data_IF_996692301886
#
_entry.id   IF_996692301886
#
_cell.length_a   1.000
_cell.length_b   1.000
_cell.length_c   1.000
_cell.angle_alpha   90.00
_cell.angle_beta   90.00
_cell.angle_gamma   90.00
#
_symmetry.space_group_name_H-M   'P 1'
#
loop_
_entity.id
_entity.type
_entity.pdbx_description
1 polymer ?
#
# COMPACT_ATOMS: atom_id res chain seq x y z
N UNK A 1 -67.51 25.05 13.84
CA UNK A 1 -68.98 24.63 13.27
C UNK A 1 -68.98 23.23 12.47
N UNK A 2 -69.76 22.21 13.10
CA UNK A 2 -70.54 21.48 12.34
C UNK A 2 -70.49 20.73 10.79
N UNK A 3 -69.92 19.61 11.03
CA UNK A 3 -70.56 18.60 11.54
C UNK A 3 -70.78 17.28 10.83
N UNK A 4 -70.13 16.08 11.36
CA UNK A 4 -70.24 14.58 10.34
C UNK A 4 -71.77 14.39 10.64
N UNK A 5 -72.41 13.57 9.29
CA UNK A 5 -72.40 12.07 9.85
C UNK A 5 -72.81 11.39 8.46
N UNK A 6 -72.16 10.26 7.86
CA UNK A 6 -72.92 8.75 8.60
C UNK A 6 -72.99 7.65 7.30
N UNK A 7 -72.45 6.71 8.36
CA UNK A 7 -72.64 5.21 7.54
C UNK A 7 -74.54 5.19 7.34
N UNK A 8 -74.88 4.05 5.97
CA UNK A 8 -75.40 2.78 6.65
C UNK A 8 -74.85 1.46 5.82
N UNK A 9 -74.46 0.46 6.36
CA UNK A 9 -75.00 -0.93 6.36
C UNK A 9 -75.64 -1.96 5.39
N UNK A 10 -75.39 -3.03 5.56
CA UNK A 10 -75.49 -4.36 5.17
C UNK A 10 -76.30 -4.85 3.69
N UNK A 11 -75.67 -5.95 3.15
CA UNK A 11 -76.29 -6.89 3.14
C UNK A 11 -75.49 -8.19 2.54
N UNK A 12 -75.66 -9.26 3.21
CA UNK A 12 -75.57 -10.77 2.79
C UNK A 12 -76.04 -11.38 1.85
N UNK A 13 -75.03 -12.22 0.92
CA UNK A 13 -75.48 -13.26 0.42
C UNK A 13 -74.83 -14.53 0.13
N UNK A 14 -75.33 -15.70 0.71
CA UNK A 14 -74.67 -17.00 0.56
C UNK A 14 -74.59 -17.56 -0.52
N UNK A 15 -73.33 -18.20 -0.89
CA UNK A 15 -73.48 -19.23 -1.97
C UNK A 15 -72.26 -19.71 -2.40
N UNK A 16 -72.10 -21.23 -1.94
CA UNK A 16 -71.22 -22.45 -2.24
C UNK A 16 -70.12 -22.46 -2.67
N UNK A 17 -69.78 -23.86 -2.21
CA UNK A 17 -68.72 -24.49 -1.94
C UNK A 17 -68.31 -24.64 -3.70
N UNK A 18 -67.32 -24.91 -4.07
CA UNK A 18 -66.84 -25.27 -4.82
C UNK A 18 -65.45 -26.21 -4.72
N UNK A 19 -65.01 -27.17 -4.20
CA UNK A 19 -63.62 -27.88 -3.78
C UNK A 19 -62.67 -28.29 -5.39
N UNK A 20 -62.12 -27.40 -5.36
CA UNK A 20 -61.58 -28.45 -6.80
C UNK A 20 -60.00 -28.65 -6.05
N UNK A 21 -59.50 -29.75 -6.25
CA UNK A 21 -58.27 -30.23 -5.93
C UNK A 21 -57.08 -30.48 -7.04
N UNK A 22 -56.25 -29.42 -6.37
CA UNK A 22 -55.24 -28.80 -7.51
C UNK A 22 -54.29 -29.53 -6.43
N UNK A 23 -53.47 -30.70 -7.62
CA UNK A 23 -52.10 -31.11 -6.41
C UNK A 23 -50.75 -30.12 -7.61
N UNK A 24 -50.85 -29.00 -6.90
CA UNK A 24 -49.58 -28.53 -7.27
C UNK A 24 -48.16 -29.20 -7.13
N UNK A 25 -47.74 -29.31 -8.02
CA UNK A 25 -45.59 -29.94 -7.77
C UNK A 25 -45.19 -28.71 -7.32
N UNK A 26 -44.84 -28.74 -6.44
CA UNK A 26 -43.41 -28.09 -5.26
C UNK A 26 -42.40 -28.89 -6.04
N UNK A 27 -42.03 -28.23 -7.37
CA UNK A 27 -40.92 -28.19 -7.58
C UNK A 27 -39.55 -27.49 -6.50
N UNK A 28 -38.86 -28.30 -5.84
CA UNK A 28 -37.35 -27.40 -4.96
C UNK A 28 -36.59 -27.13 -6.06
N UNK A 29 -36.67 -25.66 -5.91
CA UNK A 29 -35.72 -25.12 -5.90
C UNK A 29 -34.41 -24.90 -5.22
N UNK A 30 -33.87 -26.27 -4.69
CA UNK A 30 -32.83 -26.50 -4.45
C UNK A 30 -31.62 -25.64 -5.15
N UNK A 31 -31.19 -24.72 -4.17
CA UNK A 31 -30.21 -23.23 -4.25
C UNK A 31 -29.02 -24.20 -4.14
N UNK A 32 -28.51 -24.62 -5.22
CA UNK A 32 -27.03 -24.81 -5.13
C UNK A 32 -25.98 -24.13 -4.47
N UNK A 33 -26.02 -23.94 -2.54
CA UNK A 33 -24.76 -23.11 -2.20
C UNK A 33 -23.39 -23.75 -2.46
N UNK A 34 -23.19 -23.54 -3.44
CA UNK A 34 -21.85 -23.66 -4.07
C UNK A 34 -20.76 -23.96 -2.31
N UNK A 35 -19.84 -24.35 -2.05
CA UNK A 35 -18.87 -24.67 -0.90
C UNK A 35 -18.44 -23.37 -0.93
N UNK A 36 -18.83 -22.39 0.19
CA UNK A 36 -17.99 -20.99 0.25
C UNK A 36 -16.64 -21.55 0.39
N UNK A 37 -15.91 -20.87 -0.07
CA UNK A 37 -14.25 -20.94 -0.43
C UNK A 37 -13.72 -21.03 1.26
N UNK A 38 -12.84 -22.95 1.21
CA UNK A 38 -12.75 -23.06 2.09
C UNK A 38 -11.28 -22.06 2.59
N UNK A 39 -11.24 -21.49 4.05
CA UNK A 39 -10.18 -20.66 4.75
C UNK A 39 -9.13 -21.02 4.58
N UNK A 40 -7.86 -20.83 3.76
CA UNK A 40 -6.80 -21.82 4.02
C UNK A 40 -6.70 -22.19 5.69
N UNK A 41 -6.25 -23.52 6.63
CA UNK A 41 -6.04 -23.31 7.81
C UNK A 41 -5.04 -22.23 8.03
N UNK A 42 -5.50 -22.19 9.38
CA UNK A 42 -4.34 -21.29 9.83
C UNK A 42 -2.76 -21.77 10.61
N UNK A 43 -1.88 -21.45 9.37
CA UNK A 43 -0.76 -22.11 10.13
C UNK A 43 0.22 -21.77 11.10
N UNK A 44 0.28 -22.56 12.48
CA UNK A 44 0.71 -22.10 13.81
C UNK A 44 2.34 -21.28 13.89
N UNK A 45 2.82 -22.41 12.72
CA UNK A 45 4.44 -22.21 12.79
C UNK A 45 4.37 -20.71 11.87
N UNK A 46 3.48 -20.46 10.59
CA UNK A 46 3.87 -19.37 10.30
C UNK A 46 3.66 -18.14 11.08
N UNK A 47 2.53 -18.06 11.86
CA UNK A 47 1.92 -17.47 13.12
C UNK A 47 2.87 -17.09 13.90
N UNK A 48 3.59 -17.73 14.50
CA UNK A 48 4.84 -18.12 15.65
C UNK A 48 6.16 -17.24 15.36
N UNK A 49 6.06 -17.54 13.96
CA UNK A 49 7.37 -16.55 13.14
C UNK A 49 6.94 -15.75 12.98
N UNK A 50 5.52 -15.35 12.35
CA UNK A 50 5.64 -13.65 11.90
C UNK A 50 4.96 -13.09 12.92
N UNK A 51 4.28 -13.23 13.28
CA UNK A 51 3.61 -12.55 14.70
C UNK A 51 3.92 -12.85 15.94
N UNK A 52 5.18 -13.21 16.61
CA UNK A 52 5.40 -13.86 17.86
C UNK A 52 4.48 -13.25 18.99
N UNK A 53 4.08 -11.85 18.92
CA UNK A 53 3.29 -11.57 20.15
C UNK A 53 1.58 -11.52 20.08
N UNK A 54 1.57 -12.46 18.57
CA UNK A 54 -0.36 -12.87 18.60
C UNK A 54 -0.89 -11.48 17.90
N UNK A 55 0.13 -10.99 17.46
CA UNK A 55 -0.64 -9.42 16.62
C UNK A 55 0.70 -9.19 16.17
N UNK A 56 0.28 -9.08 14.41
CA UNK A 56 1.18 -8.36 13.19
C UNK A 56 1.52 -6.31 13.39
N UNK A 57 2.61 -6.92 13.49
CA UNK A 57 3.13 -5.19 14.19
C UNK A 57 3.51 -4.83 12.38
N UNK A 58 2.80 -3.47 11.71
CA UNK A 58 2.72 -3.62 10.48
C UNK A 58 3.85 -1.81 10.50
N UNK A 59 5.25 -1.93 9.98
CA UNK A 59 5.72 -0.58 10.38
C UNK A 59 5.64 0.12 8.99
N UNK A 60 5.05 1.15 9.13
CA UNK A 60 4.79 2.55 8.27
C UNK A 60 5.60 4.05 8.08
N UNK A 61 5.61 4.86 7.31
CA UNK A 61 6.17 6.19 7.32
C UNK A 61 4.76 6.92 6.54
N UNK A 62 4.46 7.89 7.00
CA UNK A 62 3.76 8.77 6.35
C UNK A 62 4.33 9.47 5.00
N UNK A 63 3.80 9.84 4.11
CA UNK A 63 3.60 10.46 2.30
C UNK A 63 4.16 9.37 1.60
N UNK A 64 4.07 8.25 1.85
CA UNK A 64 4.05 7.63 0.40
C UNK A 64 2.79 5.98 0.52
N UNK A 65 2.83 6.34 -0.67
CA UNK A 65 1.22 5.15 -1.38
C UNK A 65 2.06 3.38 -0.87
N UNK A 66 3.16 3.58 -0.81
CA UNK A 66 4.03 2.43 -0.71
C UNK A 66 3.80 1.54 0.51
N UNK A 67 3.73 2.87 1.94
CA UNK A 67 3.83 2.62 3.11
C UNK A 67 2.41 3.18 3.68
N UNK A 68 2.36 4.54 3.75
CA UNK A 68 1.04 5.25 4.41
C UNK A 68 0.71 6.62 3.66
N UNK A 69 -0.50 7.34 3.52
CA UNK A 69 -0.83 7.96 2.64
C UNK A 69 -2.38 7.92 3.74
N UNK A 70 -2.90 9.33 4.29
CA UNK A 70 -3.55 10.12 4.87
C UNK A 70 -4.69 10.93 4.09
N UNK A 71 -5.78 10.49 3.47
CA UNK A 71 -6.82 11.23 3.07
C UNK A 71 -7.12 12.45 3.25
N UNK A 72 -8.04 13.11 2.71
CA UNK A 72 -8.77 14.80 3.06
C UNK A 72 -9.52 14.12 4.43
N UNK A 73 -10.24 13.24 4.68
CA UNK A 73 -11.14 12.43 5.05
C UNK A 73 -10.32 11.64 6.40
N UNK A 74 -9.42 11.59 6.78
CA UNK A 74 -8.65 11.09 7.91
C UNK A 74 -8.59 9.41 8.05
N UNK A 75 -9.16 8.67 6.68
CA UNK A 75 -8.42 7.44 6.07
C UNK A 75 -7.52 7.57 5.58
N UNK A 76 -6.66 6.20 6.24
CA UNK A 76 -5.24 5.99 5.99
C UNK A 76 -5.16 4.94 4.90
N UNK A 77 -4.41 4.79 4.27
CA UNK A 77 -4.29 4.11 2.52
C UNK A 77 -2.89 3.80 2.65
N UNK A 78 -2.03 2.96 1.94
CA UNK A 78 -1.24 2.26 1.83
C UNK A 78 -0.96 0.71 1.12
N UNK A 79 0.15 0.52 0.70
CA UNK A 79 0.40 -1.08 0.39
C UNK A 79 0.89 -1.28 1.72
N UNK A 80 1.59 -0.99 2.07
CA UNK A 80 2.01 -1.86 3.54
C UNK A 80 0.91 -2.23 4.39
N UNK A 81 0.12 -0.80 4.62
CA UNK A 81 -1.07 -1.11 5.31
C UNK A 81 -1.88 -2.26 5.29
N UNK A 82 -2.42 -2.23 3.81
CA UNK A 82 -3.22 -3.21 3.17
C UNK A 82 -2.90 -4.79 3.25
N UNK A 83 -2.01 -4.90 2.55
CA UNK A 83 -0.88 -6.22 2.31
C UNK A 83 -0.67 -6.92 3.85
N UNK A 84 -0.43 -6.06 5.08
CA UNK A 84 -0.01 -5.95 6.36
C UNK A 84 -1.09 -6.72 6.68
N UNK A 85 -2.58 -6.17 6.72
CA UNK A 85 -3.96 -6.37 6.56
C UNK A 85 -3.84 -8.00 6.47
N UNK A 86 -4.07 -8.22 5.25
CA UNK A 86 -3.79 -9.32 4.29
C UNK A 86 -2.91 -10.55 4.93
N UNK A 87 -1.89 -10.15 5.37
CA UNK A 87 -1.17 -10.90 5.87
C UNK A 87 -1.72 -11.64 7.26
N UNK A 88 -2.01 -10.32 8.09
CA UNK A 88 -2.63 -11.06 9.78
C UNK A 88 -3.90 -11.46 9.20
N UNK A 89 -4.77 -11.78 8.32
CA UNK A 89 -5.83 -12.29 8.05
C UNK A 89 -5.26 -13.31 7.74
N UNK A 90 -4.27 -13.89 7.02
CA UNK A 90 -4.09 -15.15 6.80
C UNK A 90 -3.16 -15.94 7.81
N UNK A 91 -2.87 -15.40 8.89
CA UNK A 91 -2.33 -15.65 10.42
C UNK A 91 -3.24 -15.76 11.17
N UNK A 92 -4.44 -15.43 10.56
CA UNK A 92 -5.80 -15.55 11.75
C UNK A 92 -4.97 -14.58 12.93
N UNK A 93 -4.27 -13.40 12.94
CA UNK A 93 -3.94 -12.31 14.00
C UNK A 93 -4.71 -11.13 13.55
N UNK A 94 -4.41 -9.96 14.55
CA UNK A 94 -4.78 -8.83 14.55
C UNK A 94 -3.75 -8.22 13.80
N UNK A 95 -3.98 -6.93 12.64
CA UNK A 95 -2.87 -6.10 12.62
C UNK A 95 -2.87 -5.07 13.24
N UNK A 96 -1.60 -4.28 13.75
CA UNK A 96 -1.59 -3.00 14.76
C UNK A 96 -0.31 -2.09 13.82
N UNK A 97 -0.48 -0.82 12.96
CA UNK A 97 0.15 0.36 12.22
C UNK A 97 1.03 0.64 13.78
N UNK A 98 2.25 0.73 13.14
CA UNK A 98 3.42 1.11 13.71
C UNK A 98 4.31 2.76 13.08
N UNK A 99 4.17 3.50 13.17
CA UNK A 99 4.02 4.91 12.39
C UNK A 99 5.27 5.67 12.86
N UNK A 100 6.70 5.68 11.61
CA UNK A 100 7.49 6.37 11.49
C UNK A 100 7.82 7.62 11.08
N UNK A 101 8.76 8.59 11.23
CA UNK A 101 9.09 9.25 10.43
C UNK A 101 9.27 9.48 8.77
N UNK A 102 10.33 8.08 8.48
CA UNK A 102 11.06 7.69 7.62
C UNK A 102 11.10 6.15 7.46
N UNK A 103 11.44 5.39 6.25
CA UNK A 103 12.07 4.61 5.55
C UNK A 103 13.47 3.53 6.59
N UNK A 104 14.25 4.60 6.79
CA UNK A 104 14.84 4.41 7.95
C UNK A 104 14.74 4.09 8.90
N UNK A 105 13.83 4.32 9.61
CA UNK A 105 14.09 4.08 11.26
C UNK A 105 12.33 2.97 10.89
N UNK A 106 12.02 2.92 9.92
CA UNK A 106 11.03 1.54 9.73
C UNK A 106 11.87 0.10 9.67
N UNK A 107 13.25 0.09 8.85
CA UNK A 107 13.41 -1.11 8.91
C UNK A 107 14.69 -0.99 9.92
N UNK A 108 15.37 -0.29 10.39
CA UNK A 108 15.64 -0.22 11.91
C UNK A 108 14.95 -0.83 13.05
N UNK A 109 13.51 -0.64 12.89
CA UNK A 109 12.55 -1.13 14.23
C UNK A 109 12.31 -2.86 13.79
N UNK A 110 12.28 -3.02 12.25
CA UNK A 110 11.97 -4.49 11.65
C UNK A 110 13.40 -5.22 12.33
N UNK A 111 15.03 -4.62 11.97
CA UNK A 111 16.05 -5.09 12.88
C UNK A 111 16.12 -5.70 13.75
N UNK A 112 15.50 -4.67 14.62
CA UNK A 112 15.39 -4.70 16.08
C UNK A 112 13.90 -5.39 16.48
N UNK A 113 13.48 -6.51 15.88
CA UNK A 113 11.78 -6.90 16.15
C UNK A 113 11.01 -5.87 16.83
N UNK A 114 11.21 -4.74 16.81
CA UNK A 114 10.13 -3.62 17.25
C UNK A 114 8.84 -3.93 16.24
N UNK A 115 8.76 -4.52 15.15
CA UNK A 115 7.88 -4.18 13.85
C UNK A 115 8.29 -5.67 13.08
N UNK A 116 6.92 -6.00 12.75
CA UNK A 116 6.57 -7.52 12.33
C UNK A 116 7.53 -7.53 10.75
N UNK A 117 6.59 -6.39 10.04
CA UNK A 117 6.70 -6.26 8.80
C UNK A 117 6.85 -5.24 8.03
N UNK A 118 6.88 -4.71 7.56
CA UNK A 118 6.91 -3.65 6.10
C UNK A 118 6.87 -3.97 4.78
N UNK A 119 6.69 -3.22 3.79
CA UNK A 119 7.09 -3.03 2.46
C UNK A 119 8.38 -1.88 2.05
N UNK A 120 8.87 -2.13 1.87
CA UNK A 120 10.14 -1.47 1.07
C UNK A 120 11.04 -2.04 -0.27
N UNK A 121 11.65 -1.11 -0.35
CA UNK A 121 12.65 -1.67 -1.48
C UNK A 121 13.42 -3.17 -1.12
N UNK A 122 13.84 -3.69 -1.67
CA UNK A 122 14.49 -4.78 -1.44
C UNK A 122 16.64 -4.93 -2.51
N UNK A 123 16.52 -4.03 -1.01
CA UNK A 123 18.29 -3.96 -1.45
C UNK A 123 19.06 -4.61 -1.10
N UNK A 124 20.03 -4.81 -1.72
CA UNK A 124 21.45 -5.85 -1.03
C UNK A 124 21.67 -5.12 0.45
N UNK A 125 21.74 -3.80 0.85
CA UNK A 125 22.05 -3.24 2.17
C UNK A 125 20.79 -3.47 3.14
N UNK A 126 19.88 -3.65 2.89
CA UNK A 126 18.90 -3.76 3.52
C UNK A 126 18.81 -5.07 3.88
N UNK A 127 19.24 -6.06 3.16
CA UNK A 127 19.20 -7.45 2.86
C UNK A 127 20.24 -8.19 3.77
N UNK A 128 21.29 -6.99 4.46
CA UNK A 128 21.80 -7.38 5.47
C UNK A 128 21.46 -7.61 7.15
N UNK A 129 20.82 -6.96 7.12
CA UNK A 129 19.96 -7.01 8.79
C UNK A 129 18.40 -7.08 8.43
N UNK A 130 17.52 -7.07 7.83
CA UNK A 130 16.41 -7.92 7.21
C UNK A 130 16.17 -8.74 6.42
N UNK A 131 15.32 -9.48 6.31
CA UNK A 131 14.86 -10.37 5.06
C UNK A 131 13.51 -10.25 4.28
N UNK A 132 13.79 -10.37 3.19
CA UNK A 132 12.73 -10.59 2.12
C UNK A 132 11.96 -11.12 1.52
N UNK A 133 10.40 -11.41 0.94
CA UNK A 133 9.81 -11.89 0.23
C UNK A 133 10.38 -12.00 -1.13
N UNK A 134 9.78 -13.06 -1.68
CA UNK A 134 9.93 -12.43 -3.25
C UNK A 134 9.47 -11.17 -3.52
N UNK A 135 9.67 -10.26 -4.88
CA UNK A 135 9.39 -8.75 -4.72
C UNK A 135 7.75 -9.07 -5.59
N UNK A 136 7.10 -8.07 -4.66
CA UNK A 136 5.46 -7.91 -5.09
C UNK A 136 5.70 -6.85 -6.56
N UNK A 137 6.11 -6.37 -6.44
CA UNK A 137 5.97 -4.97 -7.50
C UNK A 137 7.53 -4.17 -7.90
N UNK A 138 7.42 -3.30 -8.59
CA UNK A 138 8.79 -2.81 -9.24
C UNK A 138 7.97 -1.34 -9.58
N UNK A 139 8.94 0.04 -8.71
CA UNK A 139 8.50 1.45 -8.97
C UNK A 139 9.71 1.98 -9.68
N UNK A 140 9.42 2.83 -10.68
CA UNK A 140 10.53 3.77 -11.22
C UNK A 140 11.09 4.74 -10.01
N UNK A 141 12.55 5.45 -10.45
CA UNK A 141 12.79 6.26 -9.33
C UNK A 141 12.82 7.56 -10.67
N UNK A 142 12.91 8.50 -9.85
CA UNK A 142 12.21 9.94 -10.54
C UNK A 142 12.82 11.01 -10.00
N UNK A 143 12.95 12.14 -10.62
CA UNK A 143 13.08 13.21 -10.09
C UNK A 143 11.46 14.50 -10.15
N UNK A 144 11.31 15.13 -9.15
CA UNK A 144 10.77 16.15 -8.95
C UNK A 144 11.12 17.65 -8.90
N UNK A 145 10.59 18.49 -9.67
CA UNK A 145 11.22 19.95 -9.50
C UNK A 145 10.35 20.81 -9.54
N UNK A 146 10.90 22.35 -9.36
CA UNK A 146 9.36 23.47 -9.56
C UNK A 146 9.69 23.46 -10.92
N UNK A 147 8.21 24.02 -11.69
CA UNK A 147 8.10 24.38 -13.06
C UNK A 147 9.44 25.58 -13.87
N UNK A 148 9.29 26.49 -12.61
CA UNK A 148 10.62 27.48 -12.98
C UNK A 148 12.18 26.70 -12.82
N UNK A 149 12.49 25.64 -12.74
CA UNK A 149 13.69 24.88 -13.30
C UNK A 149 14.13 24.75 -14.33
N UNK A 150 15.28 25.19 -14.19
CA UNK A 150 15.86 24.46 -15.93
C UNK A 150 16.28 23.57 -16.02
N UNK A 151 16.13 22.32 -15.18
CA UNK A 151 16.50 20.54 -14.76
C UNK A 151 15.33 20.22 -15.57
N UNK A 152 15.56 19.84 -16.89
CA UNK A 152 14.39 19.28 -18.12
C UNK A 152 14.46 17.90 -17.70
N UNK A 153 15.37 17.03 -17.44
CA UNK A 153 15.39 15.82 -17.40
C UNK A 153 16.24 15.23 -16.41
N UNK A 154 15.78 13.70 -16.35
CA UNK A 154 16.01 13.03 -14.88
C UNK A 154 18.23 13.23 -14.88
N UNK A 155 18.81 12.98 -16.14
CA UNK A 155 20.01 12.84 -16.13
C UNK A 155 20.88 14.41 -16.20
N UNK A 156 19.85 15.35 -16.15
CA UNK A 156 20.17 16.81 -16.28
C UNK A 156 20.43 17.51 -14.70
N UNK A 157 20.01 16.37 -13.90
CA UNK A 157 20.30 16.81 -12.43
C UNK A 157 22.30 16.55 -11.76
N UNK A 158 23.18 16.02 -12.34
CA UNK A 158 24.28 15.84 -11.81
C UNK A 158 24.90 17.03 -12.57
N UNK A 159 25.18 18.52 -11.96
CA UNK A 159 25.40 19.80 -12.58
C UNK A 159 26.02 20.60 -11.22
N UNK A 160 27.28 20.78 -11.17
CA UNK A 160 27.87 21.70 -10.62
C UNK A 160 26.60 22.75 -10.17
N UNK A 161 27.01 23.36 -8.50
CA UNK A 161 25.73 24.12 -8.23
C UNK A 161 24.38 23.17 -7.83
N UNK A 162 23.77 22.04 -8.19
CA UNK A 162 22.51 21.53 -8.32
C UNK A 162 22.50 21.02 -6.78
N UNK A 163 22.09 21.05 -6.14
CA UNK A 163 21.72 20.16 -4.77
C UNK A 163 20.28 19.36 -4.99
N UNK A 164 20.44 18.11 -4.64
CA UNK A 164 19.68 17.38 -4.77
C UNK A 164 19.11 16.71 -3.93
N UNK A 165 18.28 16.82 -3.14
CA UNK A 165 17.36 16.40 -1.94
C UNK A 165 16.82 15.46 -2.17
N UNK A 166 16.92 14.20 -1.52
CA UNK A 166 16.93 12.86 -1.08
C UNK A 166 16.08 12.83 0.65
N UNK A 167 15.26 11.55 0.84
CA UNK A 167 15.19 11.46 1.96
C UNK A 167 16.21 10.77 2.94
N UNK A 168 16.94 11.16 4.12
CA UNK A 168 17.88 10.68 4.90
C UNK A 168 17.36 9.18 4.96
N UNK A 169 18.65 8.69 5.19
CA UNK A 169 18.68 6.85 4.76
C UNK A 169 17.70 5.87 4.20
N UNK A 170 17.09 6.30 2.83
CA UNK A 170 16.72 6.16 1.48
C UNK A 170 17.65 5.21 1.14
N UNK A 171 17.13 4.56 0.06
CA UNK A 171 18.02 3.81 -0.96
C UNK A 171 18.08 4.80 -1.90
N UNK A 172 17.71 5.50 -2.75
CA UNK A 172 18.09 6.89 -3.15
C UNK A 172 19.23 7.66 -2.59
N UNK A 173 19.03 7.88 -1.65
CA UNK A 173 20.12 8.68 -1.05
C UNK A 173 21.67 7.85 -1.03
N UNK A 174 21.63 6.36 -0.76
CA UNK A 174 22.96 5.38 -1.25
C UNK A 174 22.92 5.42 -2.47
N UNK A 175 22.59 5.21 -3.19
CA UNK A 175 22.41 4.59 -4.92
C UNK A 175 22.84 6.13 -5.96
N UNK A 176 22.19 7.45 -4.77
CA UNK A 176 22.66 8.51 -5.79
C UNK A 176 24.01 9.36 -5.04
N UNK A 177 24.62 8.97 -4.12
CA UNK A 177 25.71 9.39 -3.15
C UNK A 177 27.04 8.57 -4.28
N UNK A 178 26.65 7.20 -4.91
CA UNK A 178 27.46 6.77 -5.91
C UNK A 178 27.62 7.33 -7.13
N UNK A 179 26.21 7.85 -7.75
CA UNK A 179 25.94 7.87 -9.00
C UNK A 179 26.24 9.48 -9.70
N UNK A 180 26.00 10.60 -8.49
CA UNK A 180 26.19 11.77 -8.60
C UNK A 180 27.61 12.42 -8.76
N UNK A 181 28.45 12.96 -9.22
CA UNK A 181 29.95 13.39 -8.91
C UNK A 181 29.55 14.69 -9.16
N UNK A 182 28.81 15.62 -9.41
CA UNK A 182 28.69 16.92 -9.61
C UNK A 182 28.04 17.67 -8.82
N UNK A 183 26.95 17.26 -8.64
CA UNK A 183 25.58 17.61 -7.98
C UNK A 183 26.18 17.29 -6.51
N UNK A 184 25.21 18.40 -5.21
CA UNK A 184 25.22 18.21 -3.85
C UNK A 184 24.16 17.29 -3.45
N UNK A 185 24.44 16.44 -2.48
CA UNK A 185 23.20 15.41 -2.36
C UNK A 185 23.07 16.63 -0.76
N UNK A 186 21.52 16.72 -0.43
CA UNK A 186 21.47 17.67 0.31
C UNK A 186 20.04 16.26 1.33
N UNK A 187 20.27 15.53 2.36
CA UNK A 187 19.31 14.91 3.45
C UNK A 187 18.09 15.15 3.55
N UNK A 188 17.07 15.42 3.62
CA UNK A 188 15.84 15.42 3.97
C UNK A 188 15.35 14.78 5.56
N UNK A 189 14.94 15.11 6.50
CA UNK A 189 14.32 14.31 7.75
C UNK A 189 13.33 13.41 7.12
N UNK A 190 12.61 13.50 6.16
CA UNK A 190 11.16 13.13 5.62
C UNK A 190 10.84 13.27 4.37
N UNK A 191 9.78 12.47 3.42
CA UNK A 191 9.54 13.48 2.46
C UNK A 191 8.98 14.55 2.40
N UNK A 192 7.84 15.00 3.24
CA UNK A 192 7.55 15.84 3.81
C UNK A 192 8.57 17.24 3.86
N UNK A 193 9.30 17.05 4.33
CA UNK A 193 10.63 18.18 4.77
C UNK A 193 11.07 17.82 3.27
N UNK A 194 11.44 17.42 2.72
CA UNK A 194 12.02 17.86 1.10
C UNK A 194 11.04 18.20 0.04
N UNK A 195 10.05 18.28 -0.07
CA UNK A 195 8.53 18.70 -0.05
C UNK A 195 9.00 20.60 0.39
N UNK A 196 8.97 20.73 1.52
CA UNK A 196 9.27 21.94 2.13
C UNK A 196 10.94 22.96 1.41
N UNK A 197 11.84 21.74 1.45
CA UNK A 197 12.79 22.35 1.33
C UNK A 197 12.85 22.48 -0.41
N UNK A 198 11.91 21.88 -0.95
CA UNK A 198 12.32 22.02 -2.46
C UNK A 198 10.83 23.41 -2.74
N UNK A 199 9.83 23.37 -2.44
CA UNK A 199 9.14 24.59 -2.49
C UNK A 199 9.67 26.43 -1.75
N UNK A 200 11.45 25.98 -1.06
CA UNK A 200 11.74 27.24 0.00
C UNK A 200 12.98 27.35 -1.20
N UNK A 201 13.49 26.34 -1.87
CA UNK A 201 14.26 26.17 -3.20
C UNK A 201 15.90 26.54 -1.94
N UNK A 202 15.43 25.17 -0.89
CA UNK A 202 16.66 24.78 0.03
C UNK A 202 17.10 23.72 -0.97
N UNK A 203 16.48 23.02 -1.60
CA UNK A 203 17.06 21.72 -2.99
C UNK A 203 16.51 22.67 -4.52
N UNK A 204 17.19 21.93 -5.03
CA UNK A 204 16.54 22.30 -6.68
C UNK A 204 15.96 21.12 -7.29
N UNK A 205 16.38 19.84 -6.88
CA UNK A 205 15.60 18.69 -7.09
C UNK A 205 15.62 17.76 -6.04
N UNK A 206 14.12 17.23 -5.89
CA UNK A 206 14.10 15.63 -5.08
C UNK A 206 13.86 14.79 -5.76
N UNK A 207 14.71 13.45 -5.19
CA UNK A 207 14.88 12.41 -5.88
C UNK A 207 14.44 11.32 -5.25
N UNK A 208 13.97 10.20 -5.51
CA UNK A 208 13.06 9.38 -5.00
C UNK A 208 12.02 8.45 -5.88
N UNK A 209 11.29 7.61 -5.41
CA UNK A 209 10.37 6.80 -6.34
C UNK A 209 9.37 7.90 -6.94
N UNK A 210 8.61 7.18 -7.74
CA UNK A 210 7.67 8.08 -8.24
C UNK A 210 6.41 7.98 -7.87
N UNK A 211 6.23 7.10 -6.80
CA UNK A 211 5.21 7.17 -6.09
C UNK A 211 4.76 8.05 -5.52
N UNK A 212 6.45 8.28 -4.49
CA UNK A 212 6.54 9.43 -3.29
C UNK A 212 6.51 11.01 -4.30
N UNK A 213 6.72 11.02 -5.67
CA UNK A 213 6.86 12.41 -6.07
C UNK A 213 5.42 12.92 -6.54
N UNK A 214 5.01 11.68 -6.94
CA UNK A 214 3.27 12.10 -7.53
C UNK A 214 2.31 12.38 -6.35
N UNK A 215 2.34 11.62 -4.91
CA UNK A 215 1.79 12.11 -4.03
C UNK A 215 2.12 13.41 -3.18
N UNK A 216 3.35 14.09 -3.60
CA UNK A 216 3.80 15.19 -2.80
C UNK A 216 3.49 16.11 -3.44
N UNK A 217 3.99 15.69 -5.26
CA UNK A 217 3.61 17.43 -6.37
C UNK A 217 2.35 17.14 -5.92
N UNK A 218 0.94 16.36 -6.06
CA UNK A 218 -0.08 16.98 -6.15
C UNK A 218 -0.77 18.01 -4.89
N UNK A 219 0.11 17.89 -4.19
CA UNK A 219 -0.24 19.26 -3.05
C UNK A 219 1.07 20.17 -3.21
N UNK A 220 1.93 19.69 -4.27
CA UNK A 220 2.56 21.33 -4.28
C UNK A 220 2.50 21.94 -5.55
N UNK A 221 1.44 22.77 -5.54
CA UNK A 221 1.72 23.85 -6.78
C UNK A 221 2.71 24.48 -7.36
N UNK A 222 2.65 24.08 -8.41
CA UNK A 222 4.25 24.70 -9.85
C UNK A 222 5.18 23.40 -9.40
N UNK A 223 5.03 22.26 -8.68
CA UNK A 223 5.91 20.96 -9.12
C UNK A 223 5.47 20.38 -10.20
N UNK A 224 6.94 19.50 -10.61
CA UNK A 224 6.50 18.71 -11.75
C UNK A 224 7.39 17.70 -11.37
N UNK A 225 7.05 16.36 -12.05
CA UNK A 225 7.76 14.84 -11.94
C UNK A 225 8.12 14.98 -13.61
N UNK A 226 10.05 14.96 -13.46
CA UNK A 226 10.56 14.75 -14.64
C UNK A 226 9.95 13.04 -15.59
N UNK A 227 10.02 13.54 -16.92
CA UNK A 227 9.96 12.05 -17.48
C UNK A 227 11.30 11.44 -17.51
N UNK A 228 10.87 10.03 -17.79
CA UNK A 228 11.95 9.30 -17.72
C UNK A 228 12.09 8.80 -16.46
N UNK A 229 13.13 7.81 -16.28
CA UNK A 229 13.30 7.09 -14.44
C UNK A 229 14.93 7.25 -14.82
N UNK A 230 15.86 7.24 -13.32
CA UNK A 230 17.04 7.19 -13.02
C UNK A 230 17.26 5.44 -12.95
N UNK A 231 16.04 4.68 -12.54
CA UNK A 231 16.62 3.46 -11.65
C UNK A 231 14.64 2.47 -11.42
N UNK A 232 15.14 1.69 -11.03
CA UNK A 232 13.94 0.49 -10.27
C UNK A 232 13.89 0.48 -9.25
N UNK A 233 13.27 0.43 -8.00
CA UNK A 233 12.89 -0.17 -6.83
C UNK A 233 12.46 -1.84 -6.62
N UNK A 234 12.62 -2.40 -5.91
CA UNK A 234 12.01 -3.93 -6.43
C UNK A 234 11.36 -3.68 -4.64
N UNK A 235 9.87 -3.77 -4.90
CA UNK A 235 9.45 -3.49 -3.56
C UNK A 235 9.15 -4.85 -3.16
N UNK A 236 9.26 -5.34 -1.94
CA UNK A 236 9.21 -6.70 -1.20
C UNK A 236 8.61 -6.78 0.35
N UNK A 237 8.17 -7.32 0.95
CA UNK A 237 7.91 -7.79 2.41
C UNK A 237 9.06 -7.65 3.02
N UNK A 238 9.07 -7.48 3.76
CA UNK A 238 10.50 -6.86 4.85
C UNK A 238 10.34 -7.72 6.62
N UNK A 239 10.89 -8.06 6.62
CA UNK A 239 10.77 -8.99 8.31
C UNK A 239 11.97 -9.06 8.84
N UNK A 240 12.14 -9.20 10.35
CA UNK A 240 13.53 -9.40 10.89
C UNK A 240 14.08 -10.52 10.35
N UNK A 241 15.53 -10.76 10.55
CA UNK A 241 16.02 -11.52 9.82
C UNK A 241 16.04 -13.03 10.65
N UNK A 242 15.81 -13.58 9.91
CA UNK A 242 15.63 -15.55 10.07
C UNK A 242 14.09 -15.65 10.26
N UNK A 243 13.26 -14.71 9.98
CA UNK A 243 11.90 -14.86 9.58
C UNK A 243 11.62 -15.21 8.13
N UNK A 244 12.10 -14.50 7.45
CA UNK A 244 12.27 -14.14 5.58
C UNK A 244 12.26 -15.98 5.19
N UNK A 245 12.97 -16.90 5.92
CA UNK A 245 12.60 -18.25 5.66
C UNK A 245 11.85 -19.06 5.47
N UNK A 246 10.56 -18.75 6.08
CA UNK A 246 9.39 -18.87 5.91
C UNK A 246 8.80 -19.32 4.63
N UNK A 247 8.65 -20.52 4.28
CA UNK A 247 7.86 -20.47 2.95
C UNK A 247 6.45 -20.48 3.22
N UNK A 248 6.34 -19.88 4.06
CA UNK A 248 4.61 -19.31 4.00
C UNK A 248 4.52 -17.95 3.89
N UNK A 249 5.29 -17.34 4.12
CA UNK A 249 6.37 -15.88 3.42
C UNK A 249 6.06 -15.65 2.03
N UNK A 250 6.93 -16.78 1.47
CA UNK A 250 7.36 -16.74 0.15
C UNK A 250 5.65 -17.07 -0.75
N UNK A 251 5.34 -17.95 -0.12
CA UNK A 251 3.75 -18.57 -0.70
C UNK A 251 2.54 -17.56 -0.39
N UNK A 252 2.77 -16.83 0.56
CA UNK A 252 1.69 -15.35 0.70
C UNK A 252 2.41 -14.65 -0.56
N UNK A 253 3.63 -14.00 -0.51
CA UNK A 253 3.86 -13.47 -1.42
C UNK A 253 3.08 -13.24 -3.03
N UNK A 254 3.83 -14.22 -3.45
CA UNK A 254 2.79 -15.30 -5.08
C UNK A 254 1.76 -15.29 -4.92
N UNK A 255 0.88 -15.73 -3.85
CA UNK A 255 -0.53 -15.69 -3.74
C UNK A 255 -1.18 -14.32 -4.06
N UNK A 256 -0.79 -13.29 -3.39
CA UNK A 256 -0.99 -11.80 -3.35
C UNK A 256 -1.29 -11.01 -4.68
N UNK A 257 0.13 -11.54 -5.24
CA UNK A 257 0.82 -11.11 -6.43
C UNK A 257 -0.46 -12.04 -7.58
N UNK A 258 -0.27 -13.34 -7.98
CA UNK A 258 -1.26 -13.67 -8.56
C UNK A 258 -2.87 -13.50 -8.33
N UNK A 259 -3.21 -13.39 -7.26
CA UNK A 259 -4.68 -12.92 -6.94
C UNK A 259 -5.24 -11.22 -7.52
N UNK A 260 -4.00 -10.92 -7.47
CA UNK A 260 -4.19 -9.36 -7.90
C UNK A 260 -4.03 -8.34 -6.70
N UNK A 261 -4.36 -9.02 -5.70
CA UNK A 261 -4.23 -7.68 -4.33
C UNK A 261 -3.40 -6.99 -4.10
N UNK A 262 -2.27 -7.26 -5.02
CA UNK A 262 -1.02 -6.31 -4.56
C UNK A 262 -1.84 -4.88 -5.43
N UNK A 263 -1.92 -5.20 -7.17
CA UNK A 263 -2.67 -4.34 -7.86
C UNK A 263 -3.70 -3.46 -7.35
N UNK A 264 -4.61 -3.89 -6.49
CA UNK A 264 -5.63 -3.77 -6.10
C UNK A 264 -5.20 -2.44 -5.02
N UNK A 265 -4.55 -3.30 -3.98
CA UNK A 265 -4.20 -2.02 -3.07
C UNK A 265 -2.85 -1.14 -3.47
N UNK A 266 -2.54 -1.15 -4.70
CA UNK A 266 -1.78 -0.45 -4.69
C UNK A 266 -2.48 0.58 -5.70
N UNK A 267 -3.51 0.21 -6.57
CA UNK A 267 -4.62 1.35 -7.05
C UNK A 267 -5.58 2.14 -5.76
N UNK A 268 -5.98 1.57 -4.88
CA UNK A 268 -6.75 1.88 -3.82
C UNK A 268 -5.84 3.30 -2.68
N UNK A 269 -4.30 2.32 -3.20
CA UNK A 269 -3.40 3.97 -2.11
C UNK A 269 -2.96 4.65 -3.57
N UNK A 270 -3.57 5.08 -4.63
CA UNK A 270 -3.14 5.72 -5.46
C UNK A 270 -1.64 5.55 -6.28
N UNK A 271 -0.92 4.31 -6.38
CA UNK A 271 0.05 4.23 -6.20
C UNK A 271 0.28 4.40 -7.98
N UNK A 272 1.47 5.50 -8.54
CA UNK A 272 1.78 5.31 -9.42
C UNK A 272 3.27 5.37 -9.65
N UNK A 273 3.83 5.60 -10.96
CA UNK A 273 5.01 5.21 -10.65
C UNK A 273 5.47 3.52 -10.97
N UNK A 274 4.48 2.47 -10.97
CA UNK A 274 5.13 1.26 -11.42
C UNK A 274 5.29 1.05 -12.42
N UNK A 275 6.00 -0.02 -12.47
CA UNK A 275 6.99 -0.99 -13.50
C UNK A 275 6.63 -2.29 -13.33
N UNK A 276 6.73 -2.89 -14.79
CA UNK A 276 6.41 -4.43 -14.93
C UNK A 276 7.35 -4.87 -13.75
N UNK A 277 7.06 -5.96 -13.20
CA UNK A 277 8.16 -6.98 -12.21
C UNK A 277 8.80 -7.74 -13.65
N UNK A 278 10.12 -7.27 -13.93
CA UNK A 278 11.07 -7.94 -14.60
C UNK A 278 11.46 -9.25 -14.13
N UNK A 279 10.51 -9.93 -14.98
CA UNK A 279 10.82 -11.76 -14.61
C UNK A 279 12.31 -11.89 -14.16
N UNK A 280 12.99 -12.62 -13.10
CA UNK A 280 14.14 -13.20 -13.07
C UNK A 280 14.31 -14.04 -14.06
#
# INVERSE_FOLDING_TARGET
MKSNPSLPTSAARRGLSIVLLAAGLAAGLGACAGPAPASDPIDPQARAVLAPSGTLRVGVYLGSPTSMVRTASGETRGLSVEIGQALARRLGVPAETVVFERVALVVDAIAAGNVDMTITNASPARAEVVDFSPPLLALELGVMVMSTSSIASVDAIDREGVRVGVTQGSTSQGALARRLVRAAIVPAASPQAAQAMLRSGAIDAYATNKAILFELGDGLPGARVLDGRWGLEHLAIAVPKGRGRSPFLAAFADAVRRDGEVEHAAQRAGLRGTAPAEAR
#
